data_IF_000206239202
#
_entry.id   IF_000206239202
#
_cell.length_a   1.000
_cell.length_b   1.000
_cell.length_c   1.000
_cell.angle_alpha   90.00
_cell.angle_beta   90.00
_cell.angle_gamma   90.00
#
_symmetry.space_group_name_H-M   'P 1'
#
loop_
_entity.id
_entity.type
_entity.pdbx_description
1 polymer ?
#
# COMPACT_ATOMS: atom_id res chain seq x y z
N UNK A 1 15.80 -1.50 11.85
CA UNK A 1 15.37 -2.23 10.99
C UNK A 1 13.72 -2.72 11.43
N UNK A 2 12.53 -2.03 10.91
CA UNK A 2 11.42 -2.30 11.88
C UNK A 2 11.43 -3.76 11.18
N UNK A 3 11.02 -4.58 12.00
CA UNK A 3 10.75 -6.36 12.25
C UNK A 3 9.09 -6.08 12.04
N UNK A 4 8.92 -7.14 10.86
CA UNK A 4 7.81 -7.38 10.09
C UNK A 4 6.22 -7.77 11.14
N UNK A 5 5.75 -6.77 12.29
CA UNK A 5 4.96 -7.00 12.89
C UNK A 5 3.91 -7.10 11.99
N UNK A 6 3.73 -8.87 11.26
CA UNK A 6 2.48 -8.98 11.00
C UNK A 6 1.10 -9.14 11.69
N UNK A 7 1.52 -9.03 13.00
CA UNK A 7 1.04 -8.98 14.22
C UNK A 7 -0.52 -8.01 14.34
N UNK A 8 -0.11 -6.75 13.50
CA UNK A 8 -0.67 -5.71 12.97
C UNK A 8 -1.64 -6.02 12.40
N UNK A 9 -3.21 -5.68 12.30
CA UNK A 9 -4.12 -5.85 11.15
C UNK A 9 -3.37 -4.68 10.05
N UNK A 10 -4.17 -5.05 9.03
CA UNK A 10 -4.49 -4.66 7.77
C UNK A 10 -5.18 -3.48 7.88
N UNK A 11 -5.29 -2.16 7.25
CA UNK A 11 -3.63 -1.70 6.43
C UNK A 11 -2.50 -1.32 7.39
N UNK A 12 -2.65 -1.46 8.72
CA UNK A 12 -1.44 -0.27 9.69
C UNK A 12 -0.60 -1.07 9.00
N UNK A 13 -0.11 -3.05 9.55
CA UNK A 13 1.04 -3.10 9.18
C UNK A 13 1.54 -2.92 7.43
N UNK A 14 1.50 -2.70 6.76
CA UNK A 14 1.51 -2.00 5.57
C UNK A 14 1.93 -1.04 5.44
N UNK A 15 1.13 0.32 5.94
CA UNK A 15 1.45 1.44 6.17
C UNK A 15 2.48 1.77 7.43
N UNK A 16 2.95 1.27 8.28
CA UNK A 16 4.36 1.23 9.22
C UNK A 16 5.33 0.54 8.61
N UNK A 17 4.94 -0.42 7.39
CA UNK A 17 6.23 -1.21 7.11
C UNK A 17 6.71 0.44 5.74
N UNK A 18 5.45 0.77 4.99
CA UNK A 18 6.06 1.93 4.15
C UNK A 18 6.72 3.55 4.59
N UNK A 19 6.04 3.73 6.02
CA UNK A 19 6.05 5.10 6.30
C UNK A 19 7.66 4.87 7.29
N UNK A 20 7.89 3.33 7.79
CA UNK A 20 9.09 2.73 8.54
C UNK A 20 9.27 3.45 10.07
N UNK A 21 8.04 3.47 10.18
CA UNK A 21 6.90 3.83 11.52
C UNK A 21 6.27 3.67 12.21
N UNK A 22 6.24 3.22 13.91
CA UNK A 22 5.04 2.92 14.01
C UNK A 22 3.80 4.19 13.70
N UNK A 23 2.49 3.61 13.55
CA UNK A 23 1.53 4.76 12.92
C UNK A 23 0.06 4.43 14.19
N UNK A 24 -0.15 5.14 15.06
CA UNK A 24 -1.57 4.75 15.62
C UNK A 24 -2.57 4.47 14.65
N UNK A 25 -3.51 4.01 15.21
CA UNK A 25 -5.20 3.74 14.25
C UNK A 25 -5.25 5.42 14.13
N UNK A 26 -5.14 5.99 15.35
CA UNK A 26 -5.91 7.60 15.11
C UNK A 26 -5.31 8.31 14.54
N UNK A 27 -3.97 8.11 14.30
CA UNK A 27 -3.38 8.49 12.68
C UNK A 27 -3.90 8.42 11.68
N UNK A 28 -4.30 7.17 11.35
CA UNK A 28 -5.20 6.88 9.84
C UNK A 28 -5.82 7.60 9.24
N UNK A 29 -5.73 7.93 8.41
CA UNK A 29 -7.00 9.16 7.43
C UNK A 29 -8.47 7.69 7.92
N UNK A 30 -9.00 8.74 7.42
CA UNK A 30 -10.90 7.57 7.61
C UNK A 30 -11.01 6.98 6.37
N UNK A 31 -10.78 7.13 5.15
CA UNK A 31 -10.72 6.83 3.95
C UNK A 31 -9.22 6.25 3.70
N UNK A 32 -8.30 5.09 4.45
CA UNK A 32 -6.92 4.73 4.41
C UNK A 32 -7.45 3.03 3.25
N UNK A 33 -8.87 3.07 3.30
CA UNK A 33 -9.08 1.56 3.41
C UNK A 33 -8.50 1.82 1.31
N UNK A 34 -9.25 2.99 0.84
CA UNK A 34 -9.61 3.12 -0.57
C UNK A 34 -8.31 4.01 -0.82
N UNK A 35 -7.29 4.52 0.00
CA UNK A 35 -6.43 5.49 -0.30
C UNK A 35 -5.36 4.00 -0.56
N UNK A 36 -5.43 3.16 -0.08
CA UNK A 36 -4.57 1.70 -0.21
C UNK A 36 -4.74 1.22 -1.70
N UNK A 37 -5.53 1.39 -1.30
CA UNK A 37 -6.22 0.25 -2.79
C UNK A 37 -6.19 1.18 -4.13
N UNK A 38 -6.60 2.31 -4.31
CA UNK A 38 -5.98 3.81 -5.09
C UNK A 38 -4.58 3.55 -5.25
N UNK A 39 -3.63 3.50 -4.15
CA UNK A 39 -2.22 2.95 -4.56
C UNK A 39 -1.81 1.65 -4.87
N UNK A 40 -2.05 0.97 -4.87
CA UNK A 40 -1.82 -0.45 -4.53
C UNK A 40 -2.07 -0.59 -6.47
N UNK A 41 -3.81 -0.01 -7.55
CA UNK A 41 -3.71 0.18 -8.55
C UNK A 41 -3.02 0.76 -9.11
N UNK A 42 -2.47 2.14 -8.50
CA UNK A 42 -1.81 2.81 -9.21
C UNK A 42 -0.52 3.00 -9.74
N UNK A 43 0.31 2.14 -8.39
CA UNK A 43 1.78 2.38 -8.34
C UNK A 43 2.51 1.01 -9.01
N UNK A 44 1.56 0.15 -9.23
CA UNK A 44 1.90 -1.63 -10.00
C UNK A 44 1.38 -2.58 -10.58
N UNK A 45 1.70 -3.10 -11.21
CA UNK A 45 0.87 -4.29 -11.85
C UNK A 45 0.32 -5.13 -10.70
N UNK A 46 -1.36 -5.61 -11.17
CA UNK A 46 -2.29 -6.37 -10.76
C UNK A 46 -1.51 -7.67 -9.50
N UNK A 47 -0.36 -8.48 -10.74
CA UNK A 47 0.21 -9.56 -9.36
C UNK A 47 1.53 -9.02 -8.80
N UNK A 48 1.57 -7.53 -8.65
CA UNK A 48 2.68 -7.39 -7.66
C UNK A 48 1.81 -6.88 -6.45
N UNK A 49 0.41 -6.14 -6.07
CA UNK A 49 -0.55 -5.68 -5.87
C UNK A 49 -1.13 -6.96 -5.15
N UNK A 50 -1.19 -8.09 -5.98
CA UNK A 50 -1.99 -9.50 -5.24
C UNK A 50 -0.86 -9.64 -4.42
N UNK A 51 0.32 -9.98 -4.42
CA UNK A 51 1.67 -10.61 -3.96
C UNK A 51 1.91 -9.51 -2.67
N UNK A 52 1.42 -8.20 -2.77
CA UNK A 52 1.44 -7.54 -1.12
C UNK A 52 -0.24 -7.97 -0.36
N UNK A 53 -1.50 -7.92 -0.83
CA UNK A 53 -2.15 -8.43 -0.39
C UNK A 53 -2.29 -9.83 0.59
N UNK A 54 -1.23 -10.83 -0.56
CA UNK A 54 -0.77 -12.14 0.59
C UNK A 54 -0.13 -11.91 1.44
N UNK A 55 0.70 -10.69 1.76
CA UNK A 55 1.55 -10.87 2.19
C UNK A 55 1.13 -9.99 3.84
N UNK A 56 0.42 -8.80 3.63
CA UNK A 56 0.10 -8.10 4.67
C UNK A 56 -1.50 -8.02 4.81
N UNK A 57 -2.45 -8.98 3.82
CA UNK A 57 -3.74 -9.08 4.81
C UNK A 57 -4.07 -10.26 4.93
N UNK A 58 -3.47 -11.14 4.71
CA UNK A 58 -3.33 -12.66 4.50
C UNK A 58 -2.08 -13.12 5.30
N UNK A 59 -0.89 -12.25 5.49
CA UNK A 59 0.17 -12.25 6.74
C UNK A 59 1.17 -13.89 6.37
N UNK A 60 0.37 -14.10 4.84
CA UNK A 60 1.36 -15.39 4.58
C UNK A 60 2.91 -14.53 4.28
N UNK A 61 3.94 -16.19 4.73
CA UNK A 61 5.34 -15.17 4.90
C UNK A 61 5.85 -16.21 3.45
N UNK A 62 6.75 -15.24 3.22
CA UNK A 62 7.59 -15.14 1.70
C UNK A 62 7.43 -16.47 1.15
N UNK A 63 7.73 -17.51 1.86
CA UNK A 63 8.05 -19.00 1.78
C UNK A 63 6.53 -19.59 1.26
N UNK A 64 5.39 -19.45 1.90
CA UNK A 64 4.02 -19.64 1.38
C UNK A 64 3.64 -18.96 0.26
N UNK A 65 3.66 -17.78 0.00
CA UNK A 65 3.47 -16.74 -1.60
C UNK A 65 4.43 -17.57 -2.12
N UNK A 66 5.94 -17.92 -2.21
CA UNK A 66 6.55 -18.61 -3.17
C UNK A 66 6.50 -19.95 -3.78
N UNK A 67 5.89 -21.02 -2.91
CA UNK A 67 4.88 -21.95 -3.39
C UNK A 67 3.78 -22.01 -3.80
N UNK A 68 3.13 -20.50 -3.16
CA UNK A 68 1.48 -20.62 -4.16
C UNK A 68 1.93 -20.16 -5.25
N UNK A 69 3.15 -19.39 -5.62
CA UNK A 69 3.32 -18.73 -7.56
C UNK A 69 4.56 -19.62 -7.76
N UNK A 70 4.89 -20.99 -7.68
CA UNK A 70 5.69 -21.48 -7.79
C UNK A 70 7.25 -20.93 -8.43
N UNK A 71 7.70 -19.44 -7.51
CA UNK A 71 8.65 -19.08 -7.44
C UNK A 71 9.95 -19.35 -6.72
N UNK A 72 10.95 -18.58 -6.27
CA UNK A 72 11.79 -18.48 -5.52
C UNK A 72 11.83 -17.57 -4.41
N UNK A 73 11.79 -18.03 -3.26
CA UNK A 73 11.88 -17.02 -2.12
C UNK A 73 12.63 -15.90 -2.59
N UNK A 74 13.68 -15.61 -3.48
CA UNK A 74 14.13 -14.76 -3.72
C UNK A 74 13.73 -13.58 -4.53
N UNK A 75 13.12 -14.25 -5.60
CA UNK A 75 12.34 -13.37 -6.32
C UNK A 75 10.80 -13.08 -5.66
N UNK A 76 10.27 -13.47 -4.50
CA UNK A 76 9.30 -13.00 -4.03
C UNK A 76 9.49 -12.01 -3.28
N UNK A 77 10.80 -12.08 -2.49
CA UNK A 77 11.35 -11.38 -1.64
C UNK A 77 12.08 -10.00 -2.57
N UNK A 78 12.27 -10.12 -3.69
CA UNK A 78 12.72 -8.91 -4.54
C UNK A 78 11.26 -7.81 -5.40
N UNK A 79 10.12 -8.65 -5.47
CA UNK A 79 9.21 -8.38 -5.90
C UNK A 79 8.65 -7.20 -4.58
N UNK A 80 8.60 -8.10 -3.38
CA UNK A 80 7.83 -7.68 -2.32
C UNK A 80 9.12 -5.92 -2.00
N UNK A 81 10.14 -5.76 -2.09
CA UNK A 81 10.91 -4.84 -1.85
C UNK A 81 10.93 -3.84 -3.16
N UNK A 82 10.86 -4.02 -4.19
CA UNK A 82 10.49 -3.29 -5.29
C UNK A 82 9.10 -2.38 -5.17
N UNK A 83 7.86 -3.11 -4.84
CA UNK A 83 6.49 -2.77 -4.22
C UNK A 83 6.66 -1.88 -3.26
N UNK A 84 7.35 -1.86 -2.23
CA UNK A 84 7.47 -0.93 -1.06
C UNK A 84 8.22 0.04 -1.58
N UNK A 85 9.17 -0.38 -2.38
CA UNK A 85 9.83 1.28 -2.92
C UNK A 85 9.19 2.31 -3.54
N UNK A 86 7.83 1.45 -4.94
CA UNK A 86 7.20 2.04 -5.13
C UNK A 86 6.29 3.25 -4.24
N UNK A 87 5.95 2.39 -3.43
CA UNK A 87 4.89 2.85 -2.28
C UNK A 87 5.71 3.84 -1.40
N UNK A 88 6.84 3.78 -1.13
CA UNK A 88 7.59 4.99 -0.34
C UNK A 88 7.87 6.23 -1.30
N UNK A 89 7.69 6.44 -2.99
CA UNK A 89 7.75 7.57 -3.43
C UNK A 89 7.17 8.29 -3.40
N UNK A 90 7.33 9.41 -3.05
CA UNK A 90 6.89 10.58 -2.81
C UNK A 90 4.95 11.08 -3.28
N UNK A 91 4.82 10.83 -4.64
CA UNK A 91 3.97 10.82 -5.46
C UNK A 91 2.91 9.86 -5.03
N UNK A 92 2.99 8.26 -4.26
CA UNK A 92 2.37 7.57 -3.11
C UNK A 92 2.33 7.54 -2.26
N UNK A 93 3.03 7.99 -1.44
CA UNK A 93 3.16 7.92 0.14
C UNK A 93 2.25 9.14 0.79
N UNK A 94 2.25 10.20 0.06
CA UNK A 94 1.11 11.12 0.45
C UNK A 94 -0.34 10.38 0.47
N UNK A 95 -1.09 9.65 0.26
CA UNK A 95 -2.29 9.54 0.00
C UNK A 95 -2.11 8.20 1.34
N UNK A 96 -1.28 7.44 1.34
CA UNK A 96 -0.62 6.54 2.22
C UNK A 96 -1.15 7.67 4.04
N UNK A 97 -0.31 8.48 3.65
CA UNK A 97 0.04 9.71 4.96
C UNK A 97 -1.83 10.37 5.36
N UNK A 98 -2.01 10.95 4.11
CA UNK A 98 -3.27 11.85 4.69
C UNK A 98 -4.63 11.42 3.90
N UNK A 99 -4.44 10.25 3.26
CA UNK A 99 -5.54 9.95 2.53
C UNK A 99 -6.53 10.77 1.23
N UNK A 100 -6.75 9.81 0.44
CA UNK A 100 -7.37 10.70 -1.43
C UNK A 100 -8.12 11.55 -0.90
N UNK A 101 -9.34 11.90 -0.28
CA UNK A 101 -9.67 13.32 0.69
C UNK A 101 -9.12 14.04 0.34
N UNK A 102 -8.12 14.33 1.49
CA UNK A 102 -7.42 15.43 1.91
C UNK A 102 -6.07 15.59 0.87
N UNK A 103 -5.79 14.88 -0.12
CA UNK A 103 -4.46 14.98 -1.06
C UNK A 103 -5.72 15.66 -2.61
N UNK A 104 -6.79 15.00 -2.86
CA UNK A 104 -7.20 15.42 -3.74
C UNK A 104 -8.27 17.09 -3.68
N UNK A 105 -8.30 17.45 -2.38
CA UNK A 105 -8.90 18.95 -1.75
C UNK A 105 -7.58 19.67 -2.09
N UNK A 106 -6.26 19.41 -1.92
CA UNK A 106 -4.81 20.01 -1.88
C UNK A 106 -4.76 20.22 -3.44
N UNK A 107 -5.68 19.02 -4.31
CA UNK A 107 -5.17 19.00 -6.01
C UNK A 107 -6.31 19.57 -6.42
N UNK A 108 -7.45 20.23 -5.97
CA UNK A 108 -8.79 21.21 -6.40
C UNK A 108 -8.23 22.24 -6.60
N UNK A 109 -7.25 23.15 -5.95
CA UNK A 109 -6.88 24.31 -5.88
C UNK A 109 -5.49 24.27 -6.81
N UNK A 110 -5.45 23.76 -8.02
CA UNK A 110 -4.85 23.57 -9.18
C UNK A 110 -5.57 23.13 -10.36
N UNK A 111 -5.90 24.02 -11.52
CA UNK A 111 -6.87 23.41 -12.30
C UNK A 111 -6.39 22.41 -13.35
N UNK A 112 -6.59 21.54 -13.82
CA UNK A 112 -7.17 21.01 -14.65
C UNK A 112 -6.47 19.56 -14.78
N UNK A 113 -6.43 18.57 -13.42
CA UNK A 113 -6.57 17.27 -13.66
C UNK A 113 -7.86 16.09 -12.83
N UNK A 114 -8.67 16.11 -13.95
CA UNK A 114 -9.86 15.11 -13.50
C UNK A 114 -9.17 13.93 -13.03
N UNK A 115 -9.81 13.54 -11.73
CA UNK A 115 -9.51 12.53 -11.02
C UNK A 115 -10.90 11.39 -11.21
N UNK A 116 -11.00 10.47 -12.09
CA UNK A 116 -12.16 9.88 -12.58
C UNK A 116 -12.35 8.50 -11.15
N UNK A 117 -12.17 8.40 -10.38
CA UNK A 117 -12.65 7.55 -9.41
C UNK A 117 -13.28 7.79 -8.03
N UNK A 118 -14.34 8.61 -8.24
CA UNK A 118 -15.30 8.16 -7.00
C UNK A 118 -16.75 9.11 -8.03
N UNK A 119 -17.05 7.76 -8.95
CA UNK A 119 -18.41 7.54 -8.92
C UNK A 119 -18.92 6.14 -8.28
N UNK A 120 -19.75 6.66 -7.25
CA UNK A 120 -20.71 5.64 -6.23
C UNK A 120 -21.72 4.67 -6.97
N UNK A 121 -21.93 3.48 -6.37
CA UNK A 121 -23.39 3.40 -6.87
C UNK A 121 -23.40 2.24 -8.10
#
# INVERSE_FOLDING_TARGET
>A
MVQQCLAIPFPRNLICEVLGRDVALEELPPDIEESVQYVLEQSMSERDAFILILRYMRNMSLREIAAYYGLSYGRIRQIIKKSQRKLRHPRYRKYLQDGCAKVEQGASALPGKTAPYCAAC
#
